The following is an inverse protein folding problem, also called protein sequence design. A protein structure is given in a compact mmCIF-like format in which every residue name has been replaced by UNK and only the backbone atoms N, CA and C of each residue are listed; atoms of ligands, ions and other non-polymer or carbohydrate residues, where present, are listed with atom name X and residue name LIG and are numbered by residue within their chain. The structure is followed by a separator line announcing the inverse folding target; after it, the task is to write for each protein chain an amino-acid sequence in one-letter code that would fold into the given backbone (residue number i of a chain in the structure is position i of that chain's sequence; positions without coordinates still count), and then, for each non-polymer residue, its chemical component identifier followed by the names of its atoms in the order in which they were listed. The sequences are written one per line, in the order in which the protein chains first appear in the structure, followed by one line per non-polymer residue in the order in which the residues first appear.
data_IF_838457719543
#
_entry.id   IF_838457719543
#
_cell.length_a   1.000
_cell.length_b   1.000
_cell.length_c   1.000
_cell.angle_alpha   90.00
_cell.angle_beta   90.00
_cell.angle_gamma   90.00
#
_symmetry.space_group_name_H-M   'P 1'
#
loop_
_entity.id
_entity.type
_entity.pdbx_description
1 polymer ?
#
# COMPACT_ATOMS: atom_id res chain seq x y z
N UNK A 1 -9.92 4.66 -22.83
CA UNK A 1 -8.30 5.18 -21.78
C UNK A 1 -8.31 7.05 -21.69
N UNK A 2 -8.30 7.68 -20.35
CA UNK A 2 -8.25 8.87 -20.24
C UNK A 2 -7.12 9.33 -20.30
N UNK A 3 -6.55 10.49 -20.84
CA UNK A 3 -5.12 11.08 -20.85
C UNK A 3 -4.25 10.56 -19.66
N UNK A 4 -3.51 10.09 -19.74
CA UNK A 4 -2.24 9.96 -18.61
C UNK A 4 -1.40 11.27 -18.49
N UNK A 5 -1.20 12.23 -17.70
CA UNK A 5 0.09 13.57 -17.82
C UNK A 5 1.41 12.40 -17.45
N UNK A 6 1.61 12.58 -18.54
CA UNK A 6 3.67 12.41 -18.67
C UNK A 6 4.30 13.47 -18.06
N UNK A 7 3.53 13.94 -17.30
CA UNK A 7 4.46 15.40 -16.62
C UNK A 7 4.04 15.69 -14.92
N UNK A 8 4.76 15.14 -13.91
CA UNK A 8 4.73 15.83 -12.46
C UNK A 8 3.55 16.75 -12.60
N UNK A 9 3.16 16.84 -11.43
CA UNK A 9 1.78 17.85 -11.00
C UNK A 9 2.49 18.82 -10.79
N UNK A 10 2.46 20.39 -10.70
CA UNK A 10 2.95 21.39 -9.63
C UNK A 10 3.01 21.28 -8.02
N UNK A 11 4.02 20.79 -7.62
CA UNK A 11 3.57 20.82 -5.74
C UNK A 11 4.65 21.10 -5.09
N UNK A 12 4.52 21.42 -4.12
CA UNK A 12 5.34 21.19 -2.70
C UNK A 12 5.75 20.59 -1.89
N UNK A 13 6.21 19.54 -1.02
CA UNK A 13 6.30 18.92 -0.02
C UNK A 13 7.61 19.97 0.99
N UNK A 14 6.86 19.55 2.03
CA UNK A 14 8.25 20.28 3.33
C UNK A 14 8.83 18.94 3.37
N UNK A 15 8.52 18.03 3.52
CA UNK A 15 9.60 16.43 4.26
C UNK A 15 10.09 16.08 2.86
N UNK A 16 10.91 14.47 3.16
CA UNK A 16 11.44 14.14 2.23
C UNK A 16 10.40 13.45 0.89
N UNK A 17 10.82 13.32 0.19
CA UNK A 17 9.77 12.51 -0.98
C UNK A 17 10.43 12.21 -2.26
N UNK A 18 10.16 11.28 -2.75
CA UNK A 18 10.30 10.73 -4.14
C UNK A 18 9.23 10.56 -5.48
N UNK A 19 9.51 11.28 -6.41
CA UNK A 19 8.93 10.92 -7.75
C UNK A 19 9.11 9.91 -9.11
N UNK A 20 8.41 9.42 -9.27
CA UNK A 20 8.25 8.53 -10.71
C UNK A 20 7.05 9.11 -11.45
N UNK A 21 7.58 8.65 -12.78
CA UNK A 21 6.80 8.83 -14.14
C UNK A 21 6.49 7.86 -14.73
N UNK A 22 5.47 7.07 -14.80
CA UNK A 22 5.01 5.77 -15.57
C UNK A 22 4.44 5.59 -16.47
N UNK A 23 4.60 5.13 -17.61
CA UNK A 23 4.38 5.05 -19.15
C UNK A 23 2.56 4.77 -18.81
N UNK A 24 2.24 3.92 -17.45
CA UNK A 24 1.00 3.40 -17.39
C UNK A 24 -0.14 3.99 -16.61
N UNK A 25 0.68 4.97 -15.63
CA UNK A 25 -0.74 5.71 -14.51
C UNK A 25 0.23 6.99 -14.41
N UNK A 26 1.03 7.42 -15.23
CA UNK A 26 1.18 9.15 -15.21
C UNK A 26 2.21 8.84 -14.53
N UNK A 27 2.07 9.62 -13.01
CA UNK A 27 3.29 10.07 -11.94
C UNK A 27 2.58 8.97 -10.72
N UNK A 28 3.79 9.15 -9.71
CA UNK A 28 3.77 8.98 -8.38
C UNK A 28 4.89 9.73 -7.27
N UNK A 29 4.26 9.79 -6.22
CA UNK A 29 4.66 10.82 -5.40
C UNK A 29 4.96 9.63 -4.65
N UNK A 30 6.36 9.81 -3.48
CA UNK A 30 6.01 8.76 -2.43
C UNK A 30 6.53 9.58 -1.11
N UNK A 31 6.21 9.99 -0.23
CA UNK A 31 6.38 10.88 0.97
C UNK A 31 7.24 9.93 2.10
N UNK A 32 8.08 10.34 2.45
CA UNK A 32 8.67 9.42 3.23
C UNK A 32 9.16 9.88 4.86
N UNK A 33 8.96 11.10 4.73
CA UNK A 33 8.85 11.36 5.98
C UNK A 33 7.66 12.64 6.12
N UNK A 34 7.36 13.02 7.90
CA UNK A 34 6.04 13.79 7.64
C UNK A 34 5.99 15.24 7.12
N UNK A 35 4.98 16.32 6.93
CA UNK A 35 5.03 16.88 5.69
C UNK A 35 3.82 17.32 5.58
N UNK A 36 4.16 19.06 4.95
CA UNK A 36 2.73 19.37 4.35
C UNK A 36 3.02 19.45 2.54
N UNK A 37 2.13 18.68 1.91
CA UNK A 37 1.79 18.78 0.94
C UNK A 37 1.04 19.55 0.40
N UNK A 38 0.83 20.55 -0.76
CA UNK A 38 0.62 21.51 -1.75
C UNK A 38 0.71 21.08 -3.05
N UNK A 39 -0.36 21.37 -3.79
CA UNK A 39 -1.01 21.28 -4.88
C UNK A 39 -0.53 22.64 -5.45
N UNK A 40 0.55 23.18 -6.30
CA UNK A 40 0.47 24.25 -7.11
C UNK A 40 -0.36 25.04 -8.20
N UNK A 41 -0.59 24.09 -9.22
CA UNK A 41 -0.66 24.47 -10.37
C UNK A 41 -2.21 24.38 -10.60
N UNK A 42 -3.02 22.86 -10.37
CA UNK A 42 -4.68 22.91 -10.76
C UNK A 42 -5.51 22.14 -9.52
N UNK A 43 -6.65 22.31 -8.71
CA UNK A 43 -7.14 21.05 -8.54
C UNK A 43 -7.05 19.37 -9.42
N UNK A 44 -6.37 18.69 -8.81
CA UNK A 44 -6.21 17.14 -8.90
C UNK A 44 -7.40 16.36 -8.40
N UNK A 45 -7.11 14.75 -8.94
CA UNK A 45 -8.11 14.09 -8.38
C UNK A 45 -6.80 13.40 -8.41
N UNK A 46 -6.29 12.24 -6.91
CA UNK A 46 -5.63 12.41 -6.54
C UNK A 46 -5.76 10.04 -5.94
N UNK A 47 -5.12 8.97 -6.77
CA UNK A 47 -5.30 8.13 -5.38
C UNK A 47 -4.12 8.07 -4.26
N UNK A 48 -4.68 7.19 -3.03
CA UNK A 48 -3.42 6.94 -1.89
C UNK A 48 -3.34 6.12 -1.68
N UNK A 49 -1.86 5.82 -1.26
CA UNK A 49 -2.16 4.57 -1.00
C UNK A 49 -1.10 4.73 0.48
N UNK A 50 -1.65 4.39 1.60
CA UNK A 50 -1.09 4.66 3.14
C UNK A 50 -0.41 3.58 3.64
N UNK A 51 0.67 3.31 4.36
CA UNK A 51 1.43 2.35 5.15
C UNK A 51 0.98 2.77 6.17
N UNK A 52 1.51 2.42 7.61
CA UNK A 52 1.85 2.77 8.58
C UNK A 52 2.84 1.86 9.29
N UNK A 53 3.16 2.38 10.64
CA UNK A 53 4.80 2.23 10.70
C UNK A 53 4.70 0.25 11.25
N UNK A 54 5.81 -0.57 10.56
CA UNK A 54 5.62 -1.78 11.23
C UNK A 54 6.28 -1.86 13.11
N UNK A 55 5.47 -3.22 13.56
CA UNK A 55 5.56 -2.81 15.02
C UNK A 55 7.34 -3.78 15.34
N UNK A 56 7.98 -3.63 16.66
CA UNK A 56 8.63 -4.13 16.94
C UNK A 56 8.77 -5.42 17.41
N UNK A 57 9.90 -6.24 16.93
CA UNK A 57 9.91 -7.87 17.62
C UNK A 57 10.07 -7.71 19.17
N UNK A 58 10.01 -8.84 19.83
CA UNK A 58 10.08 -9.11 21.23
C UNK A 58 11.79 -8.42 21.44
N UNK A 59 12.03 -8.27 23.01
CA UNK A 59 13.94 -7.88 22.97
C UNK A 59 13.95 -8.39 24.46
N UNK A 60 13.63 -10.30 24.33
CA UNK A 60 14.08 -11.15 25.34
C UNK A 60 15.22 -11.74 25.21
N UNK A 61 15.85 -10.95 26.57
CA UNK A 61 17.21 -11.77 26.18
C UNK A 61 17.37 -13.27 26.52
N UNK A 62 17.67 -14.65 25.52
CA UNK A 62 18.07 -15.74 25.82
C UNK A 62 16.43 -16.36 25.26
N UNK A 63 15.37 -15.72 25.04
CA UNK A 63 13.89 -16.22 24.90
C UNK A 63 14.07 -16.10 23.32
N UNK A 64 13.37 -17.04 22.73
CA UNK A 64 13.12 -16.92 21.51
C UNK A 64 11.40 -16.12 21.10
N UNK A 65 12.06 -14.72 20.84
CA UNK A 65 11.30 -13.96 20.79
C UNK A 65 10.34 -13.31 19.08
N UNK A 66 9.14 -13.36 19.24
CA UNK A 66 7.87 -13.78 18.08
C UNK A 66 8.58 -12.32 17.10
N UNK A 67 8.74 -12.13 15.90
CA UNK A 67 8.41 -10.59 14.81
C UNK A 67 7.41 -10.02 14.90
N UNK A 68 7.60 -8.62 14.80
CA UNK A 68 6.52 -7.82 14.94
C UNK A 68 5.98 -7.73 13.86
N UNK A 69 4.33 -7.10 13.81
CA UNK A 69 3.75 -7.26 12.49
C UNK A 69 4.31 -5.89 11.62
N UNK A 70 3.91 -6.29 10.25
CA UNK A 70 4.33 -5.40 8.98
C UNK A 70 2.59 -4.19 9.58
N UNK A 71 3.12 -2.95 9.13
CA UNK A 71 2.32 -1.66 9.29
C UNK A 71 1.06 -2.22 8.04
N UNK A 72 -0.71 -1.66 8.82
CA UNK A 72 -1.66 -2.00 8.21
C UNK A 72 -1.73 -0.96 6.80
N UNK A 73 -2.43 -1.46 5.63
CA UNK A 73 -2.51 -0.50 4.15
C UNK A 73 -3.55 -0.49 4.03
N UNK A 74 -3.79 1.37 3.14
CA UNK A 74 -5.43 1.35 3.27
C UNK A 74 -4.78 2.10 1.66
N UNK A 75 -6.13 1.72 0.75
CA UNK A 75 -5.81 1.99 -0.85
C UNK A 75 -7.02 2.88 -0.73
N UNK A 76 -6.99 4.31 -1.05
CA UNK A 76 -8.20 5.52 -1.02
C UNK A 76 -8.26 5.79 -3.22
N UNK A 77 -9.42 5.63 -3.22
CA UNK A 77 -8.98 6.64 -4.78
C UNK A 77 -10.07 7.42 -4.98
N UNK A 78 -9.89 8.61 -6.09
CA UNK A 78 -10.47 10.05 -5.96
C UNK A 78 -10.49 11.17 -5.44
N UNK A 79 -9.39 11.09 -4.46
CA UNK A 79 -9.65 12.29 -3.54
C UNK A 79 -9.19 13.53 -4.15
N UNK A 80 -10.09 14.93 -3.96
CA UNK A 80 -9.81 15.83 -4.42
C UNK A 80 -8.92 16.97 -3.97
N UNK A 81 -7.80 17.22 -4.35
CA UNK A 81 -6.62 18.14 -4.10
C UNK A 81 -7.14 19.03 -4.67
N UNK A 82 -7.19 20.44 -4.03
CA UNK A 82 -7.22 22.18 -4.52
C UNK A 82 -6.18 23.04 -4.13
N UNK A 83 -5.92 23.62 -5.05
CA UNK A 83 -4.82 24.51 -5.53
C UNK A 83 -4.28 25.32 -4.13
N UNK A 84 -3.27 25.69 -3.40
CA UNK A 84 -2.33 26.42 -2.85
C UNK A 84 -3.44 26.45 -1.51
N UNK A 85 -3.82 24.47 -1.36
CA UNK A 85 -4.35 24.13 -0.01
C UNK A 85 -3.08 23.30 0.91
N UNK A 86 -3.02 23.61 1.89
CA UNK A 86 -1.75 22.25 2.49
C UNK A 86 -2.41 21.40 3.04
N UNK A 87 -2.22 20.47 2.98
CA UNK A 87 -2.71 18.69 3.38
C UNK A 87 -1.30 18.32 4.50
N UNK A 88 -2.00 18.40 5.33
CA UNK A 88 -0.48 17.81 6.26
C UNK A 88 -0.99 16.32 6.36
N UNK A 89 -0.06 15.48 6.14
CA UNK A 89 0.96 14.09 6.02
C UNK A 89 1.71 13.32 7.15
N UNK A 90 1.38 12.58 7.65
CA UNK A 90 1.90 12.05 9.18
C UNK A 90 2.65 10.36 8.81
N UNK A 91 3.60 10.73 8.94
CA UNK A 91 4.40 9.22 8.29
C UNK A 91 4.90 8.10 9.83
N UNK A 92 4.01 6.96 10.11
CA UNK A 92 3.85 6.51 10.95
C UNK A 92 5.40 5.89 11.37
N UNK A 93 5.66 6.30 12.46
CA UNK A 93 7.13 5.37 13.14
C UNK A 93 7.07 4.61 13.17
N UNK A 94 8.45 3.48 13.04
CA UNK A 94 8.16 1.86 13.39
C UNK A 94 8.26 1.74 15.05
N UNK A 95 7.68 0.93 15.54
CA UNK A 95 7.81 0.48 16.83
C UNK A 95 9.16 0.41 17.37
N UNK A 96 9.46 0.50 18.39
CA UNK A 96 11.12 0.37 19.03
C UNK A 96 10.87 -1.05 19.31
N UNK A 97 12.02 -2.08 19.91
CA UNK A 97 11.55 -3.25 20.64
C UNK A 97 10.26 -3.34 21.76
N UNK A 98 9.19 -4.05 21.54
CA UNK A 98 8.79 -4.20 22.20
C UNK A 98 7.58 -3.30 22.32
N UNK A 99 7.74 -2.36 20.96
CA UNK A 99 6.83 -1.62 21.00
C UNK A 99 5.86 -1.51 19.74
N UNK A 100 4.40 -0.83 19.30
CA UNK A 100 3.85 -1.37 18.56
C UNK A 100 4.53 0.18 17.65
N UNK A 101 4.08 0.19 16.43
CA UNK A 101 4.51 1.17 15.38
C UNK A 101 3.10 1.75 15.04
N UNK A 102 3.48 2.95 14.78
CA UNK A 102 2.46 4.33 14.87
C UNK A 102 1.65 4.46 13.44
N UNK A 103 0.62 5.09 13.59
CA UNK A 103 -0.17 5.12 12.38
C UNK A 103 0.26 5.95 11.45
N UNK A 104 0.10 5.68 10.22
CA UNK A 104 0.17 7.58 8.60
C UNK A 104 -1.00 7.00 8.54
N UNK A 105 -1.02 8.91 8.50
CA UNK A 105 -2.32 9.94 8.27
C UNK A 105 -2.25 10.43 6.93
N UNK A 106 -3.30 10.82 6.20
CA UNK A 106 -3.49 11.78 5.02
C UNK A 106 -4.42 11.80 4.55
N UNK A 107 -5.13 12.87 4.01
CA UNK A 107 -6.31 13.62 3.51
C UNK A 107 -7.64 13.36 4.40
N UNK A 108 -7.84 12.82 5.46
CA UNK A 108 -8.84 12.14 6.16
C UNK A 108 -8.58 10.94 6.33
N UNK A 109 -7.81 9.69 5.98
CA UNK A 109 -7.47 8.25 6.13
C UNK A 109 -6.30 8.15 6.94
N UNK A 110 -6.48 6.89 7.52
CA UNK A 110 -5.45 6.38 8.60
C UNK A 110 -4.69 5.32 7.88
N UNK A 111 -3.77 4.44 8.21
CA UNK A 111 -3.03 3.55 8.20
C UNK A 111 -2.39 3.11 9.61
N UNK A 112 -3.43 2.24 10.19
CA UNK A 112 -2.56 1.80 11.50
C UNK A 112 -1.26 0.88 11.78
N UNK A 113 -0.29 1.75 12.90
CA UNK A 113 1.29 0.78 12.72
C UNK A 113 0.33 -1.00 12.94
N UNK A 114 1.64 -1.68 12.57
CA UNK A 114 1.52 -2.77 13.17
C UNK A 114 2.02 -3.09 14.71
N UNK A 115 1.43 -4.36 15.24
CA UNK A 115 1.87 -4.85 16.79
C UNK A 115 3.05 -4.99 17.22
N UNK A 116 3.66 -5.01 17.82
CA UNK A 116 4.70 -5.61 18.54
C UNK A 116 4.47 -6.94 18.86
N UNK A 117 5.38 -7.94 18.79
CA UNK A 117 5.40 -9.27 19.34
C UNK A 117 5.01 -9.32 20.76
N UNK A 118 4.67 -10.49 21.14
CA UNK A 118 4.00 -10.65 22.73
C UNK A 118 4.99 -11.72 23.31
N UNK A 119 6.12 -11.83 23.99
CA UNK A 119 7.02 -13.30 24.46
C UNK A 119 7.41 -13.90 22.79
N UNK A 120 6.82 -15.91 22.80
CA UNK A 120 7.20 -16.19 21.09
C UNK A 120 6.18 -15.74 20.55
N UNK A 121 5.05 -15.19 20.84
CA UNK A 121 3.76 -14.89 19.83
C UNK A 121 4.39 -13.59 18.71
N UNK A 122 3.94 -13.45 17.25
CA UNK A 122 4.24 -12.81 16.84
C UNK A 122 3.53 -11.88 16.50
N UNK A 123 3.79 -10.56 16.34
CA UNK A 123 2.48 -9.14 16.22
C UNK A 123 1.92 -9.15 15.14
N UNK A 124 0.52 -9.10 14.94
CA UNK A 124 -0.54 -8.83 14.49
C UNK A 124 -0.38 -7.62 13.61
N UNK A 125 -0.25 -7.50 11.89
CA UNK A 125 -0.30 -6.15 11.41
C UNK A 125 -1.09 -6.37 10.02
N UNK A 126 -1.10 -5.58 9.15
CA UNK A 126 -1.18 -5.98 7.92
C UNK A 126 -0.42 -7.53 7.33
N UNK A 127 0.42 -7.76 7.77
CA UNK A 127 0.96 -8.48 7.74
C UNK A 127 1.61 -8.81 9.17
N UNK A 128 1.45 -10.73 9.32
CA UNK A 128 1.72 -11.12 10.36
C UNK A 128 3.10 -11.23 11.17
N UNK A 129 3.60 -10.95 12.22
CA UNK A 129 4.74 -11.40 12.34
C UNK A 129 5.19 -12.70 12.48
N UNK A 130 6.46 -13.07 12.62
CA UNK A 130 6.86 -15.03 12.64
C UNK A 130 6.85 -15.06 14.49
N UNK A 131 6.51 -16.27 14.94
CA UNK A 131 6.15 -16.86 16.13
C UNK A 131 7.68 -17.11 16.52
N UNK A 132 8.01 -17.19 17.32
CA UNK A 132 9.39 -17.10 17.87
C UNK A 132 9.31 -18.83 18.59
N UNK A 133 10.38 -19.40 18.63
CA UNK A 133 11.01 -20.90 19.09
C UNK A 133 10.28 -21.16 20.26
N UNK A 134 9.88 -22.88 20.04
CA UNK A 134 8.84 -23.97 20.74
C UNK A 134 7.25 -23.71 20.73
N UNK A 135 6.94 -22.84 21.52
CA UNK A 135 5.01 -23.04 21.61
C UNK A 135 4.73 -21.67 21.01
N UNK A 136 5.39 -20.63 20.46
CA UNK A 136 4.75 -19.40 20.10
C UNK A 136 3.76 -19.69 18.59
N UNK A 137 2.78 -18.63 19.18
CA UNK A 137 1.82 -18.43 17.60
C UNK A 137 2.13 -17.28 16.55
N UNK A 138 1.98 -17.72 15.58
CA UNK A 138 2.27 -16.65 14.77
C UNK A 138 0.97 -15.30 14.43
N UNK A 139 1.73 -14.00 14.47
CA UNK A 139 0.63 -13.16 14.11
C UNK A 139 -0.48 -13.01 12.70
N UNK A 140 -1.59 -12.66 13.40
CA UNK A 140 -2.32 -12.31 12.22
C UNK A 140 -2.28 -11.42 11.19
N UNK A 141 -2.42 -11.57 9.84
CA UNK A 141 -2.62 -10.66 9.21
C UNK A 141 -3.30 -9.49 9.14
N UNK A 142 -3.32 -8.71 8.39
CA UNK A 142 -4.53 -7.97 8.07
C UNK A 142 -5.81 -8.31 6.86
N UNK A 143 -6.92 -7.81 6.41
CA UNK A 143 -7.46 -8.22 6.06
C UNK A 143 -7.81 -8.94 4.55
N UNK A 144 -6.39 -8.53 4.18
CA UNK A 144 -5.65 -9.52 3.21
C UNK A 144 -4.16 -9.83 3.02
N UNK A 145 -3.86 -9.54 4.45
CA UNK A 145 -2.35 -9.71 4.70
C UNK A 145 -2.26 -11.32 5.34
N UNK A 146 -1.02 -12.11 4.41
CA UNK A 146 -0.75 -13.40 5.45
C UNK A 146 -0.46 -13.18 6.54
N UNK A 147 -0.96 -14.33 7.35
CA UNK A 147 -0.49 -14.63 8.84
C UNK A 147 1.35 -14.75 8.49
N UNK A 148 1.76 -14.45 10.04
CA UNK A 148 2.96 -15.22 10.09
C UNK A 148 3.26 -16.53 10.13
N UNK A 149 4.46 -17.45 10.10
CA UNK A 149 4.22 -18.66 10.13
C UNK A 149 4.50 -19.53 11.66
N UNK A 150 4.24 -19.98 12.17
CA UNK A 150 4.86 -20.89 13.26
C UNK A 150 5.73 -21.82 12.71
N UNK A 151 6.76 -22.19 14.12
CA UNK A 151 8.15 -22.77 13.76
C UNK A 151 7.96 -23.94 14.19
N UNK A 152 6.88 -24.81 14.23
CA UNK A 152 6.98 -26.27 14.47
C UNK A 152 7.92 -27.43 14.04
N UNK A 153 8.33 -26.95 13.27
CA UNK A 153 9.49 -28.27 12.54
C UNK A 153 11.05 -27.83 12.22
N UNK A 154 11.22 -26.20 12.52
CA UNK A 154 12.76 -25.78 12.10
C UNK A 154 13.12 -24.45 12.31
N UNK A 155 11.99 -23.92 13.25
CA UNK A 155 12.44 -22.70 13.55
C UNK A 155 12.47 -21.65 12.60
N UNK A 156 11.57 -21.66 11.40
CA UNK A 156 11.79 -20.71 10.61
C UNK A 156 10.82 -20.00 10.68
N UNK A 157 10.88 -18.38 10.95
CA UNK A 157 9.90 -17.76 11.26
C UNK A 157 9.13 -17.04 10.45
N UNK A 158 7.85 -16.59 9.92
CA UNK A 158 6.87 -16.60 8.93
C UNK A 158 7.05 -15.50 8.76
N UNK A 159 7.38 -16.01 6.95
CA UNK A 159 6.89 -14.59 6.02
C UNK A 159 5.44 -14.22 5.97
N UNK A 160 5.21 -12.79 6.05
CA UNK A 160 3.28 -12.84 5.49
C UNK A 160 3.33 -11.52 4.88
N UNK A 161 2.54 -11.48 3.94
CA UNK A 161 2.20 -10.79 3.24
C UNK A 161 0.82 -11.17 2.27
N UNK A 162 0.07 -10.28 2.20
CA UNK A 162 -1.15 -10.02 1.26
C UNK A 162 -1.22 -9.16 0.09
N UNK A 163 -2.13 -9.14 -0.62
CA UNK A 163 -2.66 -8.74 -2.12
C UNK A 163 -2.55 -6.95 -1.62
N UNK A 164 -3.54 -6.76 -0.39
CA UNK A 164 -3.50 -5.15 -0.38
C UNK A 164 -1.87 -4.91 0.19
N UNK A 165 -1.04 -5.34 0.51
CA UNK A 165 -0.11 -4.53 0.60
C UNK A 165 0.99 -3.98 -0.36
N UNK A 166 0.28 -4.29 -2.02
CA UNK A 166 1.24 -4.42 -2.79
C UNK A 166 0.60 -2.29 -3.48
N UNK A 167 1.91 -1.97 -3.58
CA UNK A 167 1.36 -0.23 -4.06
C UNK A 167 0.21 -0.63 -4.78
N UNK A 168 -1.03 0.71 -4.08
CA UNK A 168 -2.35 0.61 -4.94
C UNK A 168 -2.75 -0.47 -5.39
N UNK A 169 -2.61 -2.14 -4.58
CA UNK A 169 -3.45 -3.13 -5.29
C UNK A 169 -2.87 -3.54 -6.60
N UNK A 170 -1.98 -2.91 -7.14
CA UNK A 170 -1.22 -3.60 -8.67
C UNK A 170 -0.35 -4.93 -8.25
N UNK A 171 -0.86 -6.10 -9.13
CA UNK A 171 0.50 -6.50 -9.32
C UNK A 171 1.53 -6.41 -9.92
N UNK A 172 2.56 -7.34 -9.39
CA UNK A 172 3.70 -6.48 -9.97
C UNK A 172 4.47 -5.53 -9.36
N UNK A 173 3.87 -4.69 -8.78
CA UNK A 173 4.26 -3.43 -8.00
C UNK A 173 4.64 -3.46 -7.04
N UNK A 174 5.62 -2.82 -5.75
CA UNK A 174 6.50 -2.37 -4.50
C UNK A 174 5.51 -3.16 -3.68
N UNK A 175 5.96 -4.31 -2.79
CA UNK A 175 5.67 -4.51 -1.80
C UNK A 175 5.87 -4.26 -0.46
N UNK A 176 4.88 -3.70 0.57
CA UNK A 176 5.06 -2.87 1.59
C UNK A 176 4.65 -3.77 2.79
N UNK A 177 4.55 -3.97 4.03
CA UNK A 177 4.52 -4.13 5.14
C UNK A 177 4.38 -5.66 5.65
N UNK A 178 5.81 -5.90 5.05
CA UNK A 178 6.09 -7.46 5.71
C UNK A 178 6.50 -7.16 7.15
N UNK A 179 5.84 -9.11 7.81
CA UNK A 179 6.16 -8.70 8.51
C UNK A 179 7.58 -9.59 9.12
N UNK A 180 7.62 -9.05 11.05
CA UNK A 180 9.21 -9.75 11.14
C UNK A 180 9.36 -11.14 10.96
N UNK A 181 10.59 -11.92 11.19
CA UNK A 181 10.62 -13.11 11.24
C UNK A 181 10.80 -13.41 12.57
N UNK A 182 10.63 -14.36 13.43
CA UNK A 182 10.90 -15.03 14.69
C UNK A 182 12.41 -14.95 14.88
N UNK A 183 12.68 -14.95 16.01
CA UNK A 183 13.94 -15.12 16.84
C UNK A 183 14.00 -17.10 16.79
N UNK A 184 15.28 -17.42 16.51
CA UNK A 184 15.38 -19.15 16.78
C UNK A 184 16.13 -19.06 18.22
N UNK A 185 15.68 -20.11 18.59
CA UNK A 185 16.64 -20.68 19.43
C UNK A 185 17.65 -21.06 19.71
N UNK A 186 18.28 -21.06 20.82
CA UNK A 186 19.60 -21.79 21.04
C UNK A 186 19.23 -23.53 21.39
N UNK A 187 20.42 -24.39 21.25
CA UNK A 187 20.52 -25.41 21.15
C UNK A 187 19.72 -26.32 21.73
N UNK A 188 18.06 -26.68 21.35
CA UNK A 188 17.77 -27.32 22.95
C UNK A 188 17.61 -29.12 21.51
N UNK A 189 18.43 -30.20 22.20
CA UNK A 189 18.18 -31.20 22.13
C UNK A 189 19.41 -31.08 20.04
N UNK A 190 20.51 -30.41 20.44
CA UNK A 190 21.29 -30.89 19.48
C UNK A 190 20.72 -30.34 17.93
N UNK A 191 20.01 -29.23 17.77
CA UNK A 191 19.71 -28.61 16.64
C UNK A 191 19.45 -27.30 16.66
N UNK A 192 20.56 -26.43 15.92
CA UNK A 192 20.95 -25.91 15.78
C UNK A 192 19.63 -24.79 15.16
N UNK A 193 19.08 -23.97 15.44
CA UNK A 193 17.70 -23.67 14.86
C UNK A 193 17.91 -22.30 14.50
N UNK A 194 17.81 -22.07 13.09
CA UNK A 194 18.03 -20.73 11.70
C UNK A 194 16.68 -19.55 12.65
N UNK A 195 16.96 -18.64 12.20
CA UNK A 195 15.90 -17.85 12.45
C UNK A 195 15.02 -17.31 11.40
N UNK A 196 13.71 -16.84 11.83
CA UNK A 196 12.70 -16.77 10.89
C UNK A 196 13.43 -15.83 9.62
N UNK A 197 13.11 -15.62 8.65
CA UNK A 197 13.31 -14.98 7.58
C UNK A 197 11.89 -13.39 7.67
N UNK A 198 12.46 -12.36 7.18
CA UNK A 198 10.93 -11.71 7.04
C UNK A 198 10.02 -11.32 6.15
N UNK A 199 9.06 -11.01 6.28
CA UNK A 199 8.20 -11.25 5.28
C UNK A 199 9.05 -10.33 3.87
N UNK A 200 8.95 -10.07 2.80
CA UNK A 200 8.51 -9.67 1.66
C UNK A 200 8.06 -7.96 1.70
N UNK A 201 8.11 -6.95 1.12
CA UNK A 201 7.81 -5.51 2.13
C UNK A 201 8.51 -5.29 3.34
N UNK A 202 9.79 -5.50 3.26
CA UNK A 202 10.33 -4.75 4.49
C UNK A 202 10.69 -5.58 5.56
N UNK A 203 9.87 -6.75 6.07
CA UNK A 203 10.31 -7.20 6.69
C UNK A 203 11.88 -7.86 7.80
N UNK A 204 12.12 -7.53 8.88
CA UNK A 204 13.46 -7.98 9.16
C UNK A 204 13.18 -9.35 9.93
N UNK A 205 14.73 -9.93 9.65
CA UNK A 205 15.35 -11.61 9.94
C UNK A 205 15.38 -11.40 11.78
N UNK A 206 14.44 -12.56 11.97
CA UNK A 206 14.85 -12.61 13.89
C UNK A 206 16.20 -13.08 13.90
N UNK A 207 16.93 -12.59 15.48
CA UNK A 207 18.21 -13.42 16.14
C UNK A 207 18.07 -14.78 15.32
N UNK A 208 19.61 -15.05 14.98
CA UNK A 208 20.06 -16.59 14.31
C UNK A 208 21.10 -16.82 15.73
N UNK A 209 20.85 -17.61 16.39
CA UNK A 209 21.59 -18.31 17.40
C UNK A 209 22.58 -19.24 16.75
N UNK A 210 22.51 -19.95 15.16
CA UNK A 210 23.54 -20.68 14.89
C UNK A 210 24.68 -19.99 14.11
N UNK A 211 24.35 -18.72 13.80
CA UNK A 211 25.38 -17.80 13.21
C UNK A 211 25.47 -16.71 14.21
N UNK A 212 24.88 -16.24 15.18
CA UNK A 212 24.92 -15.28 15.82
C UNK A 212 24.75 -14.03 14.92
N UNK A 213 24.02 -13.65 14.07
CA UNK A 213 23.71 -13.01 13.76
C UNK A 213 22.16 -11.97 14.01
N UNK A 214 22.73 -10.70 14.66
CA UNK A 214 22.03 -9.95 15.26
C UNK A 214 20.43 -10.28 14.54
N UNK A 215 18.66 -9.69 15.56
CA UNK A 215 18.09 -9.38 14.93
C UNK A 215 17.89 -8.11 13.98
N UNK A 216 17.01 -8.21 12.78
CA UNK A 216 17.36 -7.47 11.85
C UNK A 216 16.09 -6.11 11.88
N UNK A 217 16.49 -5.14 11.75
CA UNK A 217 15.11 -3.91 11.98
C UNK A 217 14.52 -3.74 10.66
N UNK A 218 12.91 -3.72 11.09
CA UNK A 218 12.10 -3.88 9.29
C UNK A 218 12.84 -2.53 8.62
N UNK A 219 12.86 -2.36 7.19
CA UNK A 219 13.27 -1.11 6.23
C UNK A 219 12.26 -0.16 6.36
N UNK A 220 12.98 1.00 6.51
CA UNK A 220 12.45 2.27 6.62
C UNK A 220 11.26 2.63 5.26
N UNK A 221 10.17 2.82 5.74
CA UNK A 221 9.63 3.56 4.41
C UNK A 221 8.72 2.44 3.62
N UNK A 222 8.51 0.96 4.77
CA UNK A 222 8.43 -0.01 3.88
C UNK A 222 6.81 -0.30 5.02
N UNK A 223 7.22 -0.09 6.44
CA UNK A 223 6.05 -0.53 7.38
C UNK A 223 6.43 -1.77 7.77
N UNK A 224 7.71 -2.38 7.42
CA UNK A 224 7.88 -3.67 7.85
C UNK A 224 8.19 -4.13 9.39
N UNK A 225 7.83 -5.42 10.04
CA UNK A 225 7.71 -5.91 11.38
C UNK A 225 9.53 -5.86 11.92
N UNK A 226 9.74 -5.39 12.77
CA UNK A 226 10.54 -5.85 13.32
C UNK A 226 11.39 -7.36 13.75
N UNK A 227 12.60 -7.93 13.10
CA UNK A 227 12.75 -9.34 13.68
C UNK A 227 13.05 -9.25 15.23
N UNK A 228 12.50 -10.90 15.68
CA UNK A 228 12.55 -11.19 16.89
C UNK A 228 13.73 -11.22 17.44
N UNK A 229 13.62 -10.81 19.03
CA UNK A 229 14.99 -10.56 19.61
C UNK A 229 16.19 -9.23 19.74
N UNK A 230 15.17 -8.29 19.69
CA UNK A 230 15.06 -7.00 19.31
C UNK A 230 15.25 -6.21 17.94
N UNK A 231 14.51 -6.20 16.87
CA UNK A 231 14.54 -5.57 16.01
C UNK A 231 13.52 -4.70 16.15
N UNK A 232 13.77 -3.64 15.15
CA UNK A 232 12.93 -2.31 15.60
C UNK A 232 12.04 -2.50 14.19
N UNK A 233 10.37 -1.51 14.21
CA UNK A 233 10.16 -1.76 12.96
C UNK A 233 10.57 -0.52 12.20
N UNK A 234 10.10 -0.40 11.21
CA UNK A 234 10.26 -0.14 9.39
C UNK A 234 9.70 1.56 9.96
N UNK A 235 9.99 2.57 9.35
CA UNK A 235 8.94 3.13 9.23
C UNK A 235 7.54 3.21 8.08
N UNK A 236 6.00 3.53 8.58
CA UNK A 236 5.03 3.87 6.88
C UNK A 236 5.84 4.64 5.91
N UNK A 237 4.52 4.74 4.95
CA UNK A 237 5.00 5.38 3.86
C UNK A 237 3.70 6.11 2.84
N UNK A 238 3.37 7.06 2.38
CA UNK A 238 2.03 7.66 1.94
C UNK A 238 2.23 8.01 0.45
N UNK A 239 1.81 7.47 -0.44
CA UNK A 239 1.86 7.58 -1.86
C UNK A 239 0.81 8.00 -2.32
N UNK A 240 0.94 8.88 -3.10
CA UNK A 240 0.21 9.51 -4.36
C UNK A 240 -0.12 9.03 -5.69
N UNK A 241 -0.48 9.14 -6.60
CA UNK A 241 -0.82 8.92 -8.36
C UNK A 241 -1.78 9.47 -8.79
N UNK A 242 -1.99 9.73 -9.79
CA UNK A 242 -3.38 10.99 -10.41
C UNK A 242 -3.80 9.84 -10.74
N UNK A 243 -5.77 9.89 -10.38
CA UNK A 243 -6.63 9.46 -9.76
C UNK A 243 -6.72 8.99 -12.17
N UNK A 244 -7.67 7.74 -12.21
CA UNK A 244 -8.44 7.81 -13.75
C UNK A 244 -8.99 8.82 -13.88
N UNK A 245 -9.89 9.32 -12.80
CA UNK A 245 -11.04 10.56 -12.76
C UNK A 245 -10.40 11.88 -12.99
N UNK A 246 -8.60 11.68 -12.83
CA UNK A 246 -8.32 13.07 -13.49
C UNK A 246 -8.09 13.82 -14.78
N UNK A 247 -8.72 13.75 -15.29
CA UNK A 247 -9.40 14.35 -16.44
C UNK A 247 -9.42 15.82 -16.44
N UNK A 248 -7.85 16.45 -17.58
CA UNK A 248 -7.96 18.03 -18.00
C UNK A 248 -8.92 18.32 -18.14
N UNK A 249 -9.75 19.23 -17.64
CA UNK A 249 -10.74 19.94 -18.39
C UNK A 249 -10.46 20.85 -19.33
N UNK A 250 -11.39 20.72 -20.47
CA UNK A 250 -11.56 21.11 -21.89
C UNK A 250 -11.54 22.36 -21.56
N UNK A 251 -11.05 23.96 -21.88
CA UNK A 251 -11.59 24.63 -22.63
C UNK A 251 -12.15 25.17 -23.76
N UNK A 252 -12.98 25.45 -24.23
CA UNK A 252 -13.77 25.84 -25.46
C UNK A 252 -14.09 27.50 -25.29
N UNK A 253 -13.47 28.16 -25.90
CA UNK A 253 -13.93 29.94 -25.78
C UNK A 253 -14.03 30.21 -24.30
N UNK A 254 -12.93 29.88 -23.38
CA UNK A 254 -12.98 30.51 -21.86
C UNK A 254 -13.93 29.27 -21.31
N UNK A 255 -14.69 28.91 -21.48
CA UNK A 255 -15.39 28.48 -20.83
C UNK A 255 -15.29 26.63 -20.64
N UNK A 256 -15.41 26.02 -19.20
CA UNK A 256 -15.22 24.67 -19.25
C UNK A 256 -16.10 24.01 -19.31
N UNK A 257 -16.00 23.09 -19.96
CA UNK A 257 -16.36 21.91 -20.85
C UNK A 257 -16.38 20.58 -19.94
N UNK A 258 -17.82 20.09 -19.25
CA UNK A 258 -17.63 19.18 -18.06
C UNK A 258 -18.90 17.93 -19.00
N UNK A 259 -18.93 18.48 -20.06
CA UNK A 259 -19.71 17.63 -21.05
C UNK A 259 -19.66 17.73 -22.47
N UNK A 260 -18.77 16.82 -23.70
CA UNK A 260 -18.65 17.13 -24.74
C UNK A 260 -20.10 16.08 -25.80
N UNK A 261 -20.97 17.14 -26.26
CA UNK A 261 -22.61 16.25 -26.63
C UNK A 261 -21.74 16.61 -28.12
N UNK A 262 -22.23 16.07 -29.43
CA UNK A 262 -21.98 16.62 -31.01
C UNK A 262 -23.59 15.69 -31.31
N UNK A 263 -24.28 15.67 -31.77
CA UNK A 263 -25.52 15.72 -32.53
C UNK A 263 -26.52 14.89 -31.61
N UNK A 264 -26.58 15.15 -30.15
CA UNK A 264 -27.16 14.79 -29.43
C UNK A 264 -25.96 13.54 -28.67
N UNK A 265 -25.22 12.82 -29.15
CA UNK A 265 -24.19 11.97 -28.34
C UNK A 265 -23.36 11.83 -27.74
N UNK A 266 -22.79 11.83 -26.60
CA UNK A 266 -21.76 12.29 -25.93
C UNK A 266 -20.45 11.97 -26.60
N UNK A 267 -19.48 13.13 -26.89
CA UNK A 267 -18.60 12.85 -27.31
C UNK A 267 -17.50 11.99 -26.93
N UNK A 268 -17.06 10.77 -26.95
CA UNK A 268 -15.71 9.93 -25.85
C UNK A 268 -14.56 10.53 -26.30
N UNK A 269 -14.20 11.06 -27.75
CA UNK A 269 -12.84 11.57 -27.87
C UNK A 269 -13.05 12.79 -28.78
N UNK A 270 -12.31 13.86 -28.43
CA UNK A 270 -11.74 15.25 -29.13
C UNK A 270 -10.65 14.98 -29.45
N UNK A 271 -10.41 15.09 -30.91
CA UNK A 271 -8.60 15.42 -31.30
C UNK A 271 -8.69 16.88 -31.83
N UNK A 272 -7.52 17.48 -31.89
CA UNK A 272 -7.19 18.76 -32.05
C UNK A 272 -5.74 18.63 -32.84
N UNK A 273 -5.52 18.95 -33.91
CA UNK A 273 -3.79 18.91 -34.52
C UNK A 273 -3.38 17.63 -33.99
N UNK A 274 -4.12 16.07 -34.70
CA UNK A 274 -3.74 15.32 -34.53
C UNK A 274 -3.38 14.59 -33.00
N UNK A 275 -3.86 15.59 -31.41
CA UNK A 275 -3.58 15.22 -30.51
C UNK A 275 -4.97 15.13 -30.17
N UNK A 276 -5.20 14.12 -29.19
CA UNK A 276 -6.35 13.56 -28.08
C UNK A 276 -6.77 14.66 -27.21
N UNK A 277 -7.71 15.30 -27.16
CA UNK A 277 -7.36 16.48 -25.72
C UNK A 277 -9.03 15.89 -25.06
N UNK A 278 -10.02 14.59 -25.33
CA UNK A 278 -10.48 14.54 -24.58
C UNK A 278 -11.00 13.16 -25.14
N UNK A 279 -11.39 12.46 -23.69
CA UNK A 279 -11.86 11.30 -23.46
C UNK A 279 -12.77 10.72 -22.35
N UNK A 280 -14.08 10.47 -22.71
CA UNK A 280 -14.49 9.86 -21.59
C UNK A 280 -14.92 8.60 -21.43
N UNK A 281 -14.14 8.47 -19.86
CA UNK A 281 -14.64 6.53 -19.68
C UNK A 281 -15.70 6.28 -19.16
N UNK A 282 -16.09 5.37 -19.93
CA UNK A 282 -17.57 4.88 -19.90
C UNK A 282 -17.44 3.78 -18.66
N UNK A 283 -18.51 4.34 -18.08
CA UNK A 283 -18.62 3.47 -16.76
C UNK A 283 -19.07 2.03 -17.34
N UNK A 284 -18.82 0.97 -16.68
CA UNK A 284 -19.02 -0.37 -17.17
C UNK A 284 -20.33 -0.43 -16.86
N UNK A 285 -21.32 0.05 -16.19
CA UNK A 285 -22.80 0.00 -15.81
C UNK A 285 -23.23 0.19 -16.62
N UNK A 286 -23.12 1.67 -17.88
CA UNK A 286 -23.80 1.83 -18.92
C UNK A 286 -23.77 0.90 -20.13
N UNK A 287 -22.51 -0.13 -20.41
CA UNK A 287 -22.11 -0.83 -21.24
C UNK A 287 -23.97 -1.96 -20.98
N UNK A 288 -23.78 -2.39 -20.06
CA UNK A 288 -25.12 -3.37 -19.54
C UNK A 288 -26.47 -3.14 -20.31
N UNK A 289 -26.60 -1.95 -19.84
CA UNK A 289 -27.88 -1.26 -20.54
C UNK A 289 -28.35 -1.02 -21.90
N UNK A 290 -27.07 -1.09 -22.59
CA UNK A 290 -26.79 -1.37 -24.18
C UNK A 290 -27.11 -2.78 -24.39
N UNK A 291 -26.77 -3.68 -24.07
CA UNK A 291 -27.12 -4.39 -23.88
C UNK A 291 -28.15 -4.96 -24.02
N UNK A 292 -28.83 -4.63 -23.41
CA UNK A 292 -30.58 -5.09 -22.49
C UNK A 292 -31.43 -4.33 -23.68
N UNK A 293 -30.83 -2.75 -24.18
CA UNK A 293 -31.87 -2.26 -25.20
C UNK A 293 -31.81 -2.96 -26.61
N UNK A 294 -30.82 -3.59 -27.07
CA UNK A 294 -30.61 -4.29 -28.22
C UNK A 294 -31.34 -5.82 -28.32
N UNK A 295 -31.12 -6.57 -27.59
CA UNK A 295 -32.08 -7.34 -26.95
C UNK A 295 -33.62 -7.28 -26.92
N UNK A 296 -33.88 -6.03 -26.37
CA UNK A 296 -35.44 -5.69 -26.92
C UNK A 296 -35.77 -5.63 -28.19
N UNK A 297 -35.05 -4.81 -28.88
CA UNK A 297 -35.46 -4.29 -30.61
C UNK A 297 -35.39 -6.03 -31.36
N UNK A 298 -34.74 -7.04 -30.79
CA UNK A 298 -34.49 -8.46 -31.80
C UNK A 298 -35.82 -9.19 -31.23
N UNK A 299 -36.52 -8.65 -30.53
CA UNK A 299 -37.65 -9.50 -30.36
C UNK A 299 -39.27 -8.67 -30.43
N UNK A 300 -39.15 -7.78 -31.33
CA UNK A 300 -40.31 -7.16 -31.76
C UNK A 300 -40.39 -7.27 -33.77
N UNK A 301 -39.56 -8.38 -33.78
CA UNK A 301 -39.69 -8.55 -35.62
C UNK A 301 -40.16 -10.08 -35.79
N UNK A 302 -40.69 -10.47 -34.99
CA UNK A 302 -41.06 -11.90 -35.30
C UNK A 302 -42.91 -12.51 -35.06
N UNK A 303 -43.62 -11.04 -35.37
CA UNK A 303 -45.07 -11.68 -35.11
C UNK A 303 -45.75 -10.59 -36.46
N UNK A 304 -45.49 -11.00 -36.97
CA UNK A 304 -46.59 -10.26 -38.35
C UNK A 304 -46.05 -11.09 -39.74
N UNK A 305 -47.20 -12.19 -39.85
CA UNK A 305 -47.64 -12.49 -40.97
C UNK A 305 -47.16 -14.08 -40.98
#
# INVERSE_FOLDING_TARGET
MGYIPKTLPGFTYTGECSTELRADWGWIIRMKTSGTLTITDRRRKVDAFLVGGGGGGGNGTGSPEGGGGGGYTKTVSGISLSPGTGYWIEIGHGGASNANGSASSAFGYQANGGNTSSGNTGGAGGSGGGAGQYTGTPGNGGSDGANGSDSAKGHKGGAGQGSTTREFGMSGWTLYAGGGGGAGGGSYQGNSSACGYGGSGGGGNGYNPSTGEAAQSGSANTGGGGGGAGGTGGSGIVCIRNSADDVLPVVFNGTWLTNLVHNGTDVERLIYNGKRLFMRAMRRRERKCRKHRACMWAGLRSAGC
#
